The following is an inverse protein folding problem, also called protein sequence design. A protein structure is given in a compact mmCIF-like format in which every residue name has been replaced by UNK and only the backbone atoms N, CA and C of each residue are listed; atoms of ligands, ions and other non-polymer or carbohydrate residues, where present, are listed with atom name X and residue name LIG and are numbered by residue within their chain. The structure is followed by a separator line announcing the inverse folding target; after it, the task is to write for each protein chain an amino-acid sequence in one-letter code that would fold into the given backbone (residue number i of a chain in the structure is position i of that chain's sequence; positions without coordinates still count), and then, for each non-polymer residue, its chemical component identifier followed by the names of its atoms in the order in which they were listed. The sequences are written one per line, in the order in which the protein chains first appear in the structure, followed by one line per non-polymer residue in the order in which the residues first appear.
data_IF_367959119000
#
_entry.id   IF_367959119000
#
_cell.length_a   1.000
_cell.length_b   1.000
_cell.length_c   1.000
_cell.angle_alpha   90.00
_cell.angle_beta   90.00
_cell.angle_gamma   90.00
#
_symmetry.space_group_name_H-M   'P 1'
#
loop_
_entity.id
_entity.type
_entity.pdbx_description
1 polymer ?
#
# COMPACT_ATOMS: atom_id res chain seq x y z
N UNK A 1 4.14 15.75 -13.55
CA UNK A 1 5.14 15.71 -12.81
C UNK A 1 6.22 15.13 -13.74
N UNK A 2 6.83 15.27 -14.02
CA UNK A 2 8.20 14.92 -15.54
C UNK A 2 9.65 14.22 -14.74
N UNK A 3 9.56 14.59 -13.45
CA UNK A 3 10.75 13.66 -12.89
C UNK A 3 10.39 12.44 -12.49
N UNK A 4 11.84 11.64 -11.96
CA UNK A 4 11.53 10.63 -11.65
C UNK A 4 10.26 9.95 -10.64
N UNK A 5 9.80 8.83 -10.43
CA UNK A 5 9.00 8.82 -9.03
C UNK A 5 9.37 8.61 -7.89
N UNK A 6 8.90 9.60 -7.00
CA UNK A 6 9.00 9.78 -5.45
C UNK A 6 8.81 8.35 -4.48
N UNK A 7 9.60 7.71 -4.09
CA UNK A 7 9.12 7.13 -2.69
C UNK A 7 8.19 7.20 -1.95
N UNK A 8 6.71 6.84 -1.49
CA UNK A 8 5.89 7.84 -0.68
C UNK A 8 5.83 6.39 0.54
N UNK A 9 5.96 5.49 0.53
CA UNK A 9 5.82 4.53 1.49
C UNK A 9 6.43 3.21 1.61
N UNK A 10 6.91 3.03 2.34
CA UNK A 10 7.01 1.10 2.49
C UNK A 10 6.39 0.35 3.45
N UNK A 11 5.26 -0.54 2.61
CA UNK A 11 4.74 -1.70 3.03
C UNK A 11 5.17 -2.12 3.98
N UNK A 12 5.02 -2.97 5.46
CA UNK A 12 5.26 -3.75 6.12
C UNK A 12 4.45 -4.58 7.00
N UNK A 13 4.86 -6.31 6.84
CA UNK A 13 3.71 -7.37 7.40
C UNK A 13 4.51 -7.42 9.04
N UNK A 14 3.55 -7.40 9.77
CA UNK A 14 4.11 -7.37 11.38
C UNK A 14 3.03 -8.94 11.75
N UNK A 15 3.49 -9.22 12.71
CA UNK A 15 2.33 -9.96 13.48
C UNK A 15 1.78 -9.94 14.87
N UNK A 16 1.54 -7.95 14.99
CA UNK A 16 0.91 -8.07 16.20
C UNK A 16 1.05 -6.03 15.75
N UNK A 17 0.04 -5.52 15.36
CA UNK A 17 -0.43 -4.56 15.07
C UNK A 17 -0.04 -3.20 15.92
N UNK A 18 -0.96 -3.33 16.98
CA UNK A 18 -0.52 -2.66 18.51
C UNK A 18 0.64 -2.39 18.41
N UNK A 19 1.14 -3.59 19.09
CA UNK A 19 2.77 -3.43 19.41
C UNK A 19 3.46 -2.81 18.17
N UNK A 20 3.68 -2.99 17.13
CA UNK A 20 4.13 -2.09 15.91
C UNK A 20 4.12 -0.80 16.10
N UNK A 21 2.62 -0.22 16.10
CA UNK A 21 2.27 1.11 15.91
C UNK A 21 3.50 1.49 17.29
N UNK A 22 3.34 1.15 17.99
CA UNK A 22 3.67 1.85 19.53
C UNK A 22 5.28 1.47 19.14
N UNK A 23 5.85 0.43 18.91
CA UNK A 23 7.48 0.20 19.44
C UNK A 23 7.74 1.42 17.60
N UNK A 24 7.41 1.10 16.37
CA UNK A 24 8.04 2.50 15.52
C UNK A 24 7.95 3.87 16.01
N UNK A 25 6.80 3.74 16.88
CA UNK A 25 6.88 5.44 17.42
C UNK A 25 7.74 5.40 18.87
N UNK A 26 7.46 4.92 19.57
CA UNK A 26 8.45 4.91 20.66
C UNK A 26 9.94 4.96 20.49
N UNK A 27 10.44 4.32 19.75
CA UNK A 27 11.91 3.59 19.36
C UNK A 27 12.43 4.67 17.67
N UNK A 28 11.68 5.25 16.82
CA UNK A 28 11.90 5.59 15.63
C UNK A 28 11.11 6.87 15.75
N UNK A 29 10.23 7.04 16.49
CA UNK A 29 9.43 8.33 16.35
C UNK A 29 8.27 8.81 15.40
N UNK A 30 8.42 7.44 14.40
CA UNK A 30 6.86 7.39 13.35
C UNK A 30 6.32 7.67 14.32
N UNK A 31 5.01 8.48 13.68
CA UNK A 31 3.98 9.22 14.37
C UNK A 31 2.60 8.44 13.06
N UNK A 32 1.14 7.96 13.78
CA UNK A 32 -0.12 7.69 12.86
C UNK A 32 -0.46 8.87 12.17
N UNK A 33 -0.90 8.58 11.13
CA UNK A 33 -1.77 9.31 9.95
C UNK A 33 -3.09 9.32 10.36
N UNK A 34 -3.74 8.12 11.69
CA UNK A 34 -5.02 8.12 11.53
C UNK A 34 -5.14 6.78 12.31
N UNK A 35 -6.63 6.25 12.81
CA UNK A 35 -6.55 5.40 13.08
C UNK A 35 -6.27 4.06 12.32
N UNK A 36 -5.89 2.82 13.09
CA UNK A 36 -6.22 1.55 12.52
C UNK A 36 -7.48 1.43 11.65
N UNK A 37 -7.48 0.22 11.06
CA UNK A 37 -8.48 0.03 10.36
C UNK A 37 -8.10 -1.34 9.94
N UNK A 38 -9.56 -2.10 9.90
CA UNK A 38 -9.39 -3.54 9.34
C UNK A 38 -10.08 -4.11 7.90
N UNK A 39 -9.42 -4.52 6.81
CA UNK A 39 -10.01 -4.53 5.58
C UNK A 39 -10.31 -6.03 5.45
N UNK A 40 -11.38 -6.79 5.38
CA UNK A 40 -12.10 -7.95 4.97
C UNK A 40 -12.52 -7.70 3.34
N UNK A 41 -12.27 -9.46 2.73
CA UNK A 41 -12.40 -9.89 1.16
C UNK A 41 -14.40 -9.62 1.39
N UNK A 42 -14.27 -9.13 0.17
CA UNK A 42 -16.26 -9.17 -0.15
C UNK A 42 -16.76 -8.25 1.16
N UNK A 43 -16.03 -7.04 1.76
CA UNK A 43 -16.70 -5.99 2.07
C UNK A 43 -16.40 -4.78 1.31
N UNK A 44 -17.10 -4.16 1.34
CA UNK A 44 -17.25 -2.58 0.78
C UNK A 44 -16.13 -2.73 0.01
N UNK A 45 -15.78 -0.99 -1.01
CA UNK A 45 -14.63 -0.93 -1.62
C UNK A 45 -13.35 -1.17 -1.25
N UNK A 46 -12.47 -1.04 -0.30
CA UNK A 46 -11.45 -1.47 0.47
C UNK A 46 -11.33 -3.11 0.25
N UNK A 47 -12.52 -3.87 0.56
CA UNK A 47 -11.99 -5.25 0.75
C UNK A 47 -11.91 -5.83 -0.97
N UNK A 48 -12.86 -5.14 -1.58
CA UNK A 48 -12.95 -4.91 -3.38
C UNK A 48 -10.82 -5.24 -3.98
N UNK A 49 -10.39 -3.94 -3.10
CA UNK A 49 -9.09 -3.68 -3.92
C UNK A 49 -7.89 -4.55 -3.18
N UNK A 50 -8.47 -4.99 -2.23
CA UNK A 50 -7.50 -5.91 -1.72
C UNK A 50 -7.57 -6.93 -1.83
N UNK A 51 -8.53 -7.64 -2.18
CA UNK A 51 -8.99 -9.07 -2.66
C UNK A 51 -7.88 -9.24 -4.37
N UNK A 52 -8.05 -7.76 -5.15
CA UNK A 52 -7.25 -7.90 -6.15
C UNK A 52 -5.92 -7.71 -6.05
N UNK A 53 -5.40 -7.27 -5.23
CA UNK A 53 -3.62 -7.14 -4.76
C UNK A 53 -3.56 -8.61 -4.35
N UNK A 54 -4.18 -9.02 -3.02
CA UNK A 54 -3.79 -10.51 -2.33
C UNK A 54 -4.39 -11.74 -3.21
N UNK A 55 -5.33 -11.53 -4.02
CA UNK A 55 -6.07 -12.40 -4.56
C UNK A 55 -6.78 -13.25 -3.65
N UNK A 56 -7.52 -14.59 -4.79
CA UNK A 56 -8.39 -15.33 -3.90
C UNK A 56 -8.82 -15.24 -2.59
N UNK A 57 -7.43 -15.64 -2.35
CA UNK A 57 -7.19 -16.59 -0.90
C UNK A 57 -7.16 -15.19 0.13
N UNK A 58 -7.03 -13.89 -0.28
CA UNK A 58 -7.31 -12.83 1.06
C UNK A 58 -8.46 -12.96 1.36
N UNK A 59 -8.44 -13.03 3.04
CA UNK A 59 -9.38 -13.45 3.94
C UNK A 59 -9.73 -11.56 4.62
N UNK A 60 -8.88 -11.55 5.14
CA UNK A 60 -8.89 -10.12 6.34
C UNK A 60 -7.31 -9.61 6.74
N UNK A 61 -6.69 -8.30 6.90
CA UNK A 61 -5.86 -7.86 7.64
C UNK A 61 -5.81 -6.75 8.28
N UNK A 62 -5.80 -6.14 9.43
CA UNK A 62 -5.56 -4.79 9.39
C UNK A 62 -4.49 -4.27 9.41
N UNK A 63 -4.42 -2.66 8.88
CA UNK A 63 -3.55 -1.85 8.47
C UNK A 63 -3.12 -0.91 9.48
N UNK A 64 -2.25 -0.07 9.73
CA UNK A 64 -2.43 1.49 10.05
C UNK A 64 -0.93 2.04 8.85
N UNK A 65 -1.18 3.27 9.35
CA UNK A 65 -0.42 4.23 8.27
C UNK A 65 0.53 5.22 9.44
N UNK A 66 1.77 4.94 9.07
CA UNK A 66 2.35 6.32 10.11
C UNK A 66 3.17 6.94 9.06
N UNK A 67 3.52 8.08 9.09
CA UNK A 67 4.50 8.97 9.00
C UNK A 67 5.75 8.91 9.59
N UNK A 68 6.62 9.08 8.68
CA UNK A 68 8.25 9.33 9.09
C UNK A 68 8.70 10.62 8.43
N UNK A 69 9.61 11.27 9.21
CA UNK A 69 10.84 12.26 8.48
C UNK A 69 10.64 12.58 6.71
N UNK A 70 10.49 13.72 6.24
CA UNK A 70 10.33 13.55 4.99
C UNK A 70 9.80 13.46 4.00
N UNK A 71 8.32 12.73 4.93
CA UNK A 71 7.51 12.73 4.12
C UNK A 71 7.29 10.96 3.66
N UNK A 72 8.39 10.28 3.90
CA UNK A 72 8.50 8.79 3.47
C UNK A 72 7.26 8.36 4.94
N UNK A 73 6.43 7.82 4.30
CA UNK A 73 5.77 6.86 5.36
C UNK A 73 5.96 5.04 5.71
N UNK A 74 5.52 4.10 6.76
CA UNK A 74 5.36 2.92 6.93
C UNK A 74 4.12 2.99 7.20
N UNK A 75 3.84 1.84 6.35
CA UNK A 75 2.42 1.00 6.27
C UNK A 75 2.47 0.13 6.65
N UNK A 76 1.68 -0.52 7.50
CA UNK A 76 2.13 -1.28 8.97
C UNK A 76 0.32 -2.69 8.13
N UNK A 77 0.96 -3.86 8.04
CA UNK A 77 0.04 -5.13 8.14
C UNK A 77 -0.09 -6.22 8.60
N UNK A 78 -1.45 -6.57 9.52
CA UNK A 78 -1.20 -7.68 10.34
C UNK A 78 -2.14 -8.46 9.72
N UNK A 79 -1.90 -9.28 8.78
CA UNK A 79 -2.61 -10.52 8.09
C UNK A 79 -3.11 -11.51 9.02
N UNK A 80 -4.55 -11.69 9.49
CA UNK A 80 -5.14 -13.07 10.25
C UNK A 80 -4.71 -14.62 9.54
N UNK A 81 -4.90 -14.93 8.87
CA UNK A 81 -4.26 -15.74 8.30
C UNK A 81 -3.58 -15.37 6.57
N UNK A 82 -2.44 -14.82 6.34
CA UNK A 82 -1.30 -14.90 5.89
C UNK A 82 -1.18 -15.70 4.67
N UNK A 83 -1.23 -15.49 3.54
CA UNK A 83 -0.83 -16.60 2.30
C UNK A 83 0.38 -17.16 2.94
N UNK A 84 0.23 -18.59 2.50
CA UNK A 84 1.42 -19.37 2.62
C UNK A 84 2.66 -18.90 2.17
N UNK A 85 2.59 -18.12 0.84
CA UNK A 85 3.91 -17.69 0.30
C UNK A 85 4.63 -16.65 0.92
N UNK A 86 3.71 -16.26 1.50
CA UNK A 86 3.82 -14.38 2.32
C UNK A 86 4.79 -14.38 3.66
N UNK A 87 5.91 -13.73 3.45
CA UNK A 87 7.12 -13.78 4.77
C UNK A 87 6.80 -12.17 5.34
N UNK A 88 6.76 -12.40 6.70
CA UNK A 88 7.20 -11.02 7.44
C UNK A 88 8.24 -9.86 6.49
N UNK A 89 8.26 -9.01 7.17
CA UNK A 89 9.31 -8.01 6.38
C UNK A 89 8.73 -6.90 4.91
N UNK A 90 9.53 -6.23 4.61
CA UNK A 90 9.00 -5.74 3.79
C UNK A 90 8.51 -6.31 2.08
N UNK A 91 7.23 -5.87 2.26
CA UNK A 91 6.48 -6.52 0.36
C UNK A 91 6.19 -5.61 -0.22
N UNK A 92 6.17 -4.39 0.02
CA UNK A 92 6.22 -3.27 -1.49
C UNK A 92 7.27 -2.49 -0.67
N UNK A 93 6.99 -1.94 -2.33
CA UNK A 93 7.74 -0.04 -2.35
C UNK A 93 6.32 0.59 -2.95
N UNK A 94 6.10 1.59 -2.26
CA UNK A 94 5.36 2.93 -3.03
C UNK A 94 5.51 4.19 -3.61
N UNK A 95 5.25 4.17 -4.92
CA UNK A 95 5.77 5.52 -5.31
C UNK A 95 5.01 6.47 -5.77
N UNK A 96 4.87 7.56 -5.67
CA UNK A 96 3.67 8.68 -6.63
C UNK A 96 4.10 8.63 -8.24
N UNK A 97 3.43 9.04 -8.74
CA UNK A 97 3.60 9.04 -10.13
C UNK A 97 2.35 10.27 -10.45
N UNK A 98 2.76 10.51 -11.89
CA UNK A 98 1.68 11.84 -12.63
C UNK A 98 0.54 11.04 -12.81
N UNK A 99 1.04 9.82 -13.73
CA UNK A 99 -0.12 8.90 -14.70
C UNK A 99 -0.09 7.40 -14.19
N UNK A 100 -0.92 6.94 -13.19
CA UNK A 100 -0.88 6.18 -12.90
C UNK A 100 -0.98 4.44 -13.73
N UNK A 101 -1.94 4.80 -14.72
CA UNK A 101 -1.95 3.93 -15.51
C UNK A 101 -0.60 4.08 -17.21
N UNK A 102 -0.44 5.22 -17.40
CA UNK A 102 0.54 4.90 -18.34
C UNK A 102 1.95 4.52 -17.65
N UNK A 103 2.19 4.65 -16.50
CA UNK A 103 3.47 3.30 -15.88
C UNK A 103 3.41 2.63 -15.65
N UNK A 104 2.08 2.08 -15.19
CA UNK A 104 1.45 0.73 -14.95
C UNK A 104 1.56 -0.09 -16.54
N UNK A 105 1.22 0.80 -17.14
CA UNK A 105 1.54 -0.09 -18.77
C UNK A 105 2.65 -0.09 -19.48
N UNK A 106 3.61 0.88 -19.01
CA UNK A 106 4.90 0.71 -19.26
C UNK A 106 5.87 -0.26 -18.78
N UNK A 107 5.46 -0.06 -17.28
CA UNK A 107 5.63 -1.50 -15.93
C UNK A 107 5.92 -3.19 -17.13
N UNK A 108 4.39 -3.20 -17.57
CA UNK A 108 3.96 -4.57 -18.27
C UNK A 108 4.48 -4.66 -19.78
N UNK A 109 4.71 -3.38 -20.07
CA UNK A 109 5.39 -3.73 -21.49
C UNK A 109 6.79 -3.33 -21.60
N UNK A 110 7.62 -3.46 -19.97
CA UNK A 110 8.99 -3.34 -20.33
C UNK A 110 9.75 -4.82 -19.10
N UNK A 111 8.90 -6.27 -19.11
CA UNK A 111 8.98 -7.34 -18.68
C UNK A 111 8.55 -6.98 -16.94
N UNK A 112 7.71 -6.66 -16.55
CA UNK A 112 7.15 -6.21 -15.32
C UNK A 112 5.85 -6.81 -15.51
N UNK A 113 4.62 -6.95 -14.97
CA UNK A 113 3.20 -6.91 -15.00
C UNK A 113 2.45 -5.84 -13.97
N UNK A 114 1.30 -5.87 -14.51
CA UNK A 114 0.17 -5.71 -13.59
C UNK A 114 -0.18 -6.81 -12.87
N UNK A 115 -0.59 -6.28 -11.49
CA UNK A 115 -0.85 -7.79 -10.53
C UNK A 115 -2.39 -6.76 -10.23
N UNK A 116 -2.84 -5.66 -9.92
CA UNK A 116 -4.66 -5.30 -9.86
C UNK A 116 -4.46 -5.55 -11.76
N UNK A 117 -6.34 -5.89 -11.57
CA UNK A 117 -6.93 -6.18 -12.88
C UNK A 117 -7.20 -4.77 -13.40
N UNK A 118 -7.41 -3.41 -12.40
CA UNK A 118 -7.37 -2.19 -13.11
C UNK A 118 -6.87 -1.06 -12.12
N UNK A 119 -6.53 0.17 -12.17
CA UNK A 119 -6.25 1.27 -11.51
C UNK A 119 -6.99 0.93 -10.65
N UNK A 120 -7.49 1.24 -9.28
CA UNK A 120 -8.61 1.51 -8.16
C UNK A 120 -8.20 2.97 -7.88
N UNK A 121 -9.58 3.67 -7.59
CA UNK A 121 -9.61 4.99 -6.71
C UNK A 121 -9.28 4.28 -5.43
N UNK A 122 -8.46 4.38 -4.61
CA UNK A 122 -8.30 4.57 -3.20
C UNK A 122 -9.27 4.86 -2.34
N UNK A 123 -10.17 5.75 -2.04
CA UNK A 123 -11.29 5.75 -1.47
C UNK A 123 -12.43 6.24 -2.84
N UNK A 124 -13.76 5.91 -2.77
CA UNK A 124 -14.76 6.00 -4.01
C UNK A 124 -15.38 7.49 -4.54
N UNK A 125 -14.90 8.45 -3.48
CA UNK A 125 -15.44 9.80 -3.65
C UNK A 125 -14.10 10.64 -4.18
N UNK A 126 -12.91 10.26 -3.84
CA UNK A 126 -11.72 10.81 -3.78
C UNK A 126 -10.89 10.95 -5.28
N UNK A 127 -9.85 11.57 -5.50
CA UNK A 127 -9.03 11.45 -6.71
C UNK A 127 -7.97 10.45 -6.41
N UNK A 128 -8.11 9.91 -5.23
CA UNK A 128 -6.64 8.97 -5.44
C UNK A 128 -7.01 7.86 -6.31
N UNK A 129 -5.88 7.46 -6.57
CA UNK A 129 -5.32 6.56 -7.88
C UNK A 129 -4.69 5.71 -7.04
N UNK A 130 -4.87 3.84 -7.07
CA UNK A 130 -3.62 3.12 -6.93
C UNK A 130 -3.48 2.04 -7.71
N UNK A 131 -1.88 1.46 -7.85
CA UNK A 131 -2.27 0.08 -8.94
C UNK A 131 -1.14 -0.55 -7.94
N UNK A 132 -1.29 -1.82 -7.83
CA UNK A 132 -0.19 -3.01 -7.89
C UNK A 132 0.59 -3.62 -9.17
N UNK A 133 1.81 -3.17 -9.48
CA UNK A 133 2.70 -3.75 -10.32
C UNK A 133 3.70 -4.90 -9.42
N UNK A 134 4.27 -5.38 -10.35
CA UNK A 134 5.34 -6.26 -10.10
C UNK A 134 6.58 -5.88 -11.31
N UNK A 135 8.27 -5.64 -10.93
CA UNK A 135 9.24 -5.03 -11.76
C UNK A 135 9.40 -6.72 -12.57
N UNK A 136 10.81 -7.02 -13.32
CA UNK A 136 10.65 -7.49 -14.17
C UNK A 136 11.71 -8.57 -13.37
N UNK A 137 11.59 -8.21 -11.68
CA UNK A 137 12.68 -9.44 -11.01
C UNK A 137 11.51 -9.95 -10.03
N UNK A 138 10.35 -9.44 -9.96
CA UNK A 138 9.29 -9.68 -9.34
C UNK A 138 8.98 -8.91 -7.95
N UNK A 139 9.15 -7.96 -7.79
CA UNK A 139 9.41 -6.81 -6.60
C UNK A 139 7.85 -6.53 -6.41
N UNK A 140 7.41 -6.38 -5.59
CA UNK A 140 6.02 -5.64 -5.30
C UNK A 140 6.27 -3.85 -5.66
N UNK A 141 5.54 -3.35 -6.49
CA UNK A 141 5.20 -1.91 -6.82
C UNK A 141 4.08 -1.53 -6.44
N UNK A 142 3.69 -0.78 -5.80
CA UNK A 142 2.19 0.37 -5.57
C UNK A 142 2.69 1.59 -6.02
N UNK A 143 1.86 1.95 -7.01
CA UNK A 143 1.66 3.05 -7.31
C UNK A 143 0.49 4.03 -7.07
N UNK A 144 0.77 5.27 -6.51
CA UNK A 144 0.00 6.22 -5.91
C UNK A 144 -0.25 7.55 -7.29
N UNK A 145 -1.66 7.96 -7.62
CA UNK A 145 -1.27 9.38 -7.55
C UNK A 145 -0.86 10.37 -7.20
N UNK A 146 -0.92 10.33 -5.52
CA UNK A 146 -0.59 11.59 -4.64
C UNK A 146 0.47 10.55 -3.65
N UNK A 147 0.61 11.68 -2.84
CA UNK A 147 1.75 11.30 -1.77
C UNK A 147 0.62 10.37 -0.88
N UNK A 148 1.63 9.68 0.22
CA UNK A 148 0.99 9.33 1.14
C UNK A 148 0.53 10.09 2.33
N UNK A 149 1.20 10.81 2.80
CA UNK A 149 0.51 11.68 3.18
C UNK A 149 -0.79 12.49 3.14
N UNK A 150 -0.82 12.68 1.83
CA UNK A 150 -1.84 13.54 0.81
C UNK A 150 -3.22 12.67 1.05
N UNK A 151 -2.98 11.40 1.36
CA UNK A 151 -4.19 10.47 0.51
C UNK A 151 -4.67 9.98 1.83
N UNK A 152 -3.81 9.78 3.02
CA UNK A 152 -4.66 9.37 4.41
C UNK A 152 -4.48 10.23 5.10
N UNK A 153 -3.94 12.29 5.67
CA UNK A 153 -4.26 13.09 6.63
C UNK A 153 -5.11 13.47 7.21
N UNK A 154 -6.00 13.45 6.39
CA UNK A 154 -7.78 14.18 6.53
C UNK A 154 -8.63 13.28 6.80
N UNK A 155 -8.36 11.89 7.59
CA UNK A 155 -9.97 10.89 7.49
C UNK A 155 -10.03 10.85 8.79
N UNK A 156 -10.92 11.80 8.99
CA UNK A 156 -11.76 11.26 10.53
C UNK A 156 -12.27 10.18 10.03
#
# INVERSE_FOLDING_TARGET
MTGPPAVTHVGVTVTDLDLAIRWYGDVLGFEPIGPAVEVRAGAGHGGAVAADVFGPRFGRFRQAHLAGANGVAIELFEFVEPPSDWRAGIFHICLAVGDVEAVAGRIAATGGRRRTLRVWPIFRDEPYLTCYCEDAFGNVIELYSHSHERTWANRS
#
